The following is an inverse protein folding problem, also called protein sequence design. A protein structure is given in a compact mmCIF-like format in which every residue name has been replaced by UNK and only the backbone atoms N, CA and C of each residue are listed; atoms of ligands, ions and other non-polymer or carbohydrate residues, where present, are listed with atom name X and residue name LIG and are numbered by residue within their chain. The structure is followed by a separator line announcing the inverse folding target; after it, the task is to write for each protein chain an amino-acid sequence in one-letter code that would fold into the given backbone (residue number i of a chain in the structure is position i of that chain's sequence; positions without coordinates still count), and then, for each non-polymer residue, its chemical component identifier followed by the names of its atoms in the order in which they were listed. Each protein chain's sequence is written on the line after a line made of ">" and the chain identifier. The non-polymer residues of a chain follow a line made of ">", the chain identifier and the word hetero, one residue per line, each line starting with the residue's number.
data_IF_386853577774
#
_entry.id   IF_386853577774
#
_cell.length_a   1.000
_cell.length_b   1.000
_cell.length_c   1.000
_cell.angle_alpha   90.00
_cell.angle_beta   90.00
_cell.angle_gamma   90.00
#
_symmetry.space_group_name_H-M   'P 1'
#
loop_
_entity.id
_entity.type
_entity.pdbx_description
1 polymer ?
#
# COMPACT_ATOMS: atom_id res chain seq x y z
N UNK A 1 25.57 0.45 15.80
CA UNK A 1 25.28 0.61 15.89
C UNK A 1 24.44 -0.67 15.40
N UNK A 2 23.75 -1.78 15.80
CA UNK A 2 22.91 -2.92 15.05
C UNK A 2 21.87 -2.36 14.89
N UNK A 3 21.25 -1.21 15.61
CA UNK A 3 20.12 -0.86 15.54
C UNK A 3 20.12 -0.17 13.85
N UNK A 4 20.76 0.66 13.59
CA UNK A 4 21.00 1.47 12.23
C UNK A 4 21.22 0.23 11.07
N UNK A 5 21.93 -0.64 11.40
CA UNK A 5 21.99 -1.72 10.19
C UNK A 5 20.52 -2.34 9.97
N UNK A 6 19.77 -2.59 10.99
CA UNK A 6 18.56 -3.43 11.09
C UNK A 6 17.55 -2.51 10.29
N UNK A 7 17.47 -1.11 10.56
CA UNK A 7 16.53 -0.03 9.97
C UNK A 7 17.27 0.36 8.45
N UNK A 8 18.28 -0.05 7.99
CA UNK A 8 18.83 0.80 6.65
C UNK A 8 18.34 -0.58 5.70
N UNK A 9 18.46 -2.01 6.19
CA UNK A 9 18.10 -3.28 5.57
C UNK A 9 16.65 -3.12 5.37
N UNK A 10 16.00 -2.76 6.64
CA UNK A 10 14.36 -2.82 6.60
C UNK A 10 13.81 -1.46 5.56
N UNK A 11 14.62 -0.38 5.78
CA UNK A 11 14.34 0.66 4.58
C UNK A 11 14.85 0.25 2.92
N UNK A 12 16.04 -0.32 2.94
CA UNK A 12 16.26 -1.00 1.57
C UNK A 12 15.01 -2.02 0.97
N UNK A 13 14.62 -3.22 1.97
CA UNK A 13 13.31 -3.89 1.39
C UNK A 13 12.36 -3.40 0.99
N UNK A 14 11.67 -2.04 2.13
CA UNK A 14 10.70 -1.39 1.85
C UNK A 14 10.96 -0.71 0.18
N UNK A 15 12.00 -0.22 0.06
CA UNK A 15 12.19 0.59 -1.12
C UNK A 15 12.10 -0.43 -2.60
N UNK A 16 12.85 -1.30 -2.28
CA UNK A 16 12.62 -2.48 -3.77
C UNK A 16 11.44 -2.85 -3.47
N UNK A 17 10.81 -3.15 -2.98
CA UNK A 17 9.03 -3.39 -2.83
C UNK A 17 8.54 -2.67 -3.40
N UNK A 18 8.71 -1.38 -3.59
CA UNK A 18 7.27 0.09 -3.63
C UNK A 18 7.99 0.12 -5.04
N UNK A 19 9.57 0.24 -5.49
CA UNK A 19 9.84 0.39 -6.70
C UNK A 19 9.18 -0.75 -7.73
N UNK A 20 9.07 -1.80 -6.94
CA UNK A 20 9.03 -2.80 -8.11
C UNK A 20 7.01 -2.86 -8.31
N UNK A 21 6.51 -2.23 -7.03
CA UNK A 21 4.90 -2.22 -7.12
C UNK A 21 4.63 -0.84 -8.02
N UNK A 22 5.33 0.05 -8.31
CA UNK A 22 5.18 1.01 -9.37
C UNK A 22 5.80 0.76 -10.57
N UNK A 23 6.33 -0.25 -10.95
CA UNK A 23 6.91 -0.53 -12.21
C UNK A 23 6.13 -1.88 -12.81
N UNK A 24 5.33 -2.91 -11.92
CA UNK A 24 4.22 -3.20 -12.37
C UNK A 24 3.33 -2.94 -12.56
N UNK A 25 2.76 -2.06 -11.80
CA UNK A 25 1.45 -1.08 -11.92
C UNK A 25 1.49 -0.01 -13.43
N UNK A 26 2.80 0.24 -13.41
CA UNK A 26 3.07 1.11 -14.86
C UNK A 26 3.04 -0.23 -15.90
N UNK A 27 3.37 -1.36 -16.04
CA UNK A 27 3.75 -2.19 -17.12
C UNK A 27 2.41 -3.04 -17.31
N UNK A 28 1.32 -3.44 -16.24
CA UNK A 28 0.47 -3.90 -15.98
C UNK A 28 -1.06 -2.81 -16.69
N UNK A 29 -0.99 -1.35 -16.19
CA UNK A 29 -1.71 -0.48 -16.26
C UNK A 29 -2.51 -1.07 -15.25
N UNK A 30 -2.52 -1.01 -13.87
CA UNK A 30 -2.93 -1.60 -12.50
C UNK A 30 -3.70 -0.14 -12.69
N UNK A 31 -5.09 -0.41 -11.74
CA UNK A 31 -5.92 0.77 -11.82
C UNK A 31 -5.67 1.35 -10.34
N UNK A 32 -4.98 0.52 -9.73
CA UNK A 32 -4.63 0.80 -8.43
C UNK A 32 -3.71 0.17 -7.70
N UNK A 33 -2.59 0.88 -6.56
CA UNK A 33 -1.71 0.30 -5.40
C UNK A 33 -2.26 0.60 -4.37
N UNK A 34 -2.41 -0.83 -3.77
CA UNK A 34 -2.51 -0.37 -2.38
C UNK A 34 -2.15 -0.62 -1.08
N UNK A 35 -2.00 0.40 -0.17
CA UNK A 35 -1.32 -0.30 1.01
C UNK A 35 -1.58 0.06 2.13
N UNK A 36 -1.44 -0.95 3.05
CA UNK A 36 -2.03 -0.89 4.45
C UNK A 36 -1.19 -0.36 5.45
N UNK A 37 -1.38 0.97 5.97
CA UNK A 37 0.10 1.36 6.88
C UNK A 37 -0.50 2.00 8.18
N UNK A 38 0.47 2.06 9.28
CA UNK A 38 0.20 2.93 10.13
C UNK A 38 1.34 4.16 10.39
N UNK A 39 2.51 3.89 9.59
CA UNK A 39 3.43 5.29 9.48
C UNK A 39 3.51 6.04 8.14
N UNK A 40 2.69 5.56 7.54
CA UNK A 40 2.39 6.17 6.11
C UNK A 40 3.99 5.97 5.16
N UNK A 41 4.67 5.62 5.79
CA UNK A 41 6.14 5.31 5.05
C UNK A 41 6.13 4.84 3.57
N UNK A 42 5.55 3.75 3.93
CA UNK A 42 5.21 2.84 2.21
C UNK A 42 4.33 3.52 1.29
N UNK A 43 3.34 4.29 1.50
CA UNK A 43 2.81 5.57 0.59
C UNK A 43 3.72 6.53 0.28
N UNK A 44 4.20 7.01 1.52
CA UNK A 44 5.46 7.81 0.80
C UNK A 44 6.41 7.38 -0.02
N UNK A 45 6.94 6.42 -0.10
CA UNK A 45 7.90 5.59 -1.03
C UNK A 45 7.18 5.10 -2.17
N UNK A 46 6.08 4.22 -2.59
CA UNK A 46 5.09 4.77 -3.73
C UNK A 46 5.53 5.48 -4.62
N UNK A 47 4.58 7.01 -3.50
CA UNK A 47 4.54 8.04 -4.33
C UNK A 47 5.91 8.64 -5.23
N UNK A 48 6.89 8.58 -4.08
CA UNK A 48 8.17 8.75 -5.15
C UNK A 48 8.92 8.27 -6.05
N UNK A 49 8.11 7.05 -6.43
CA UNK A 49 8.54 6.86 -8.10
C UNK A 49 7.36 7.30 -8.78
N UNK A 50 6.14 8.23 -8.31
CA UNK A 50 5.32 8.59 -9.23
C UNK A 50 4.73 7.55 -10.27
N UNK A 51 4.27 6.57 -9.83
CA UNK A 51 3.39 5.33 -10.88
C UNK A 51 2.47 6.05 -11.36
N UNK A 52 2.12 5.81 -12.96
CA UNK A 52 0.71 6.43 -13.76
C UNK A 52 -0.50 5.81 -13.05
N UNK A 53 -0.85 5.34 -12.16
CA UNK A 53 -1.92 4.83 -11.51
C UNK A 53 -1.82 5.76 -9.99
N UNK A 54 -3.30 5.46 -9.19
CA UNK A 54 -3.65 5.71 -7.92
C UNK A 54 -2.85 4.90 -7.08
N UNK A 55 -2.56 5.77 -6.09
CA UNK A 55 -1.68 5.07 -5.17
C UNK A 55 -2.72 5.32 -3.58
N UNK A 56 -3.60 4.22 -3.07
CA UNK A 56 -4.67 4.42 -1.73
C UNK A 56 -3.76 3.59 -0.87
N UNK A 57 -4.13 4.65 0.11
CA UNK A 57 -3.45 4.10 1.58
C UNK A 57 -4.55 4.20 2.09
N UNK A 58 -4.61 2.78 2.94
CA UNK A 58 -5.70 2.30 4.21
C UNK A 58 -4.82 2.99 5.64
N UNK A 59 -5.39 3.25 6.84
CA UNK A 59 -4.47 3.77 7.96
C UNK A 59 -5.40 3.74 8.91
N UNK A 60 -5.06 2.88 10.15
CA UNK A 60 -5.90 3.45 11.36
C UNK A 60 -5.79 4.35 11.93
N UNK A 61 -4.34 5.69 11.54
CA UNK A 61 -3.82 6.44 12.24
C UNK A 61 -4.24 7.70 11.71
N UNK A 62 -5.19 8.42 12.35
CA UNK A 62 -5.90 9.52 11.79
C UNK A 62 -5.10 10.99 11.62
N UNK A 63 -3.98 10.33 12.48
CA UNK A 63 -2.95 11.96 12.24
C UNK A 63 -2.26 11.98 10.88
N UNK A 64 -2.19 11.13 10.30
CA UNK A 64 -1.45 11.05 8.76
C UNK A 64 -1.98 10.91 7.71
N UNK A 65 -3.25 10.40 8.14
CA UNK A 65 -4.15 10.78 6.77
C UNK A 65 -4.27 12.11 6.54
N UNK A 66 -4.23 13.53 6.96
CA UNK A 66 -3.97 14.47 6.55
C UNK A 66 -2.46 14.76 5.54
N UNK A 67 -1.65 14.15 6.29
CA UNK A 67 -0.52 14.07 5.74
C UNK A 67 -0.24 13.39 4.72
N UNK A 68 -0.66 12.69 4.25
CA UNK A 68 -0.89 11.36 3.18
C UNK A 68 -1.32 11.90 2.04
N UNK A 69 -2.55 12.53 2.30
CA UNK A 69 -3.26 13.93 1.38
C UNK A 69 -2.50 14.70 0.48
N UNK A 70 -1.43 15.16 1.12
CA UNK A 70 -0.46 15.70 0.61
C UNK A 70 0.80 15.46 -0.38
N UNK A 71 0.58 14.05 -0.49
CA UNK A 71 1.70 13.24 -1.28
C UNK A 71 0.85 12.80 -2.61
N UNK A 72 1.76 13.09 -3.48
CA UNK A 72 1.38 13.11 -5.10
C UNK A 72 0.77 11.48 -5.41
N UNK A 73 -0.36 11.29 -5.95
CA UNK A 73 -1.08 10.63 -6.36
C UNK A 73 -1.57 9.90 -5.61
N UNK A 74 -1.59 9.92 -4.25
CA UNK A 74 -1.92 9.44 -3.15
C UNK A 74 -3.57 10.18 -2.77
N UNK A 75 -3.96 9.43 -2.45
CA UNK A 75 -5.49 8.92 -1.53
C UNK A 75 -5.22 8.29 -0.31
N UNK A 76 -5.74 8.72 1.01
CA UNK A 76 -5.67 7.97 2.08
C UNK A 76 -7.23 7.66 2.51
N UNK A 77 -7.44 6.38 2.99
CA UNK A 77 -8.73 6.03 3.90
C UNK A 77 -8.55 5.81 4.98
N UNK A 78 -9.74 5.69 5.95
CA UNK A 78 -9.40 5.06 7.51
C UNK A 78 -9.68 3.95 7.26
N UNK A 79 -9.04 2.75 7.99
CA UNK A 79 -9.31 1.58 8.08
C UNK A 79 -8.76 1.24 9.28
N UNK A 80 -9.80 0.99 10.26
CA UNK A 80 -9.60 0.39 11.69
C UNK A 80 -10.64 -0.76 11.58
N UNK A 81 -9.74 -2.23 10.96
CA UNK A 81 -10.48 -3.30 10.76
C UNK A 81 -9.29 -4.44 11.57
N UNK A 82 -9.53 -5.48 12.34
CA UNK A 82 -8.47 -6.38 12.82
C UNK A 82 -9.36 -7.98 12.28
N UNK A 83 -8.94 -8.09 11.20
CA UNK A 83 -9.49 -9.73 10.53
C UNK A 83 -8.11 -9.88 9.73
N UNK A 84 -8.50 -11.51 9.65
CA UNK A 84 -7.81 -12.26 9.08
C UNK A 84 -6.87 -11.21 7.56
N UNK A 85 -5.49 -12.27 7.38
CA UNK A 85 -4.86 -11.57 6.34
C UNK A 85 -5.74 -11.20 4.49
N UNK A 86 -6.12 -12.12 4.64
CA UNK A 86 -6.52 -13.03 3.53
C UNK A 86 -8.36 -12.14 3.58
N UNK A 87 -8.93 -11.99 4.20
CA UNK A 87 -10.32 -11.30 4.63
C UNK A 87 -10.13 -9.39 4.40
N UNK A 88 -8.64 -8.66 4.98
CA UNK A 88 -8.17 -7.35 4.85
C UNK A 88 -8.33 -7.70 3.60
N UNK A 89 -7.36 -7.92 2.78
CA UNK A 89 -7.40 -7.94 1.22
C UNK A 89 -8.17 -7.90 0.29
N UNK A 90 -9.22 -9.31 0.63
CA UNK A 90 -10.30 -8.90 0.01
C UNK A 90 -11.27 -7.33 0.29
N UNK A 91 -11.19 -6.85 1.72
CA UNK A 91 -12.19 -5.88 2.64
C UNK A 91 -11.69 -4.32 1.87
N UNK A 92 -10.35 -4.65 1.05
CA UNK A 92 -9.76 -3.44 0.86
C UNK A 92 -10.11 -3.24 -0.72
N UNK A 93 -9.80 -4.41 -1.45
CA UNK A 93 -10.67 -4.31 -2.43
C UNK A 93 -11.99 -4.26 -3.10
N UNK A 94 -12.60 -5.00 -1.99
CA UNK A 94 -14.19 -4.32 -2.28
C UNK A 94 -14.31 -2.55 -1.82
N UNK A 95 -13.56 -2.18 -1.13
CA UNK A 95 -13.18 -0.87 -1.03
C UNK A 95 -13.19 0.26 -2.23
N UNK A 96 -11.83 0.01 -2.26
CA UNK A 96 -11.48 0.24 -3.83
C UNK A 96 -12.17 0.26 -5.06
N UNK A 97 -13.22 -0.81 -5.49
CA UNK A 97 -14.12 -0.86 -6.36
C UNK A 97 -15.48 -0.34 -6.09
N UNK A 98 -16.41 0.11 -4.66
CA UNK A 98 -16.93 0.57 -4.10
C UNK A 98 -16.79 2.09 -4.34
N UNK A 99 -15.61 2.42 -4.35
CA UNK A 99 -15.28 4.27 -4.54
C UNK A 99 -14.59 4.22 -5.47
N UNK A 100 -14.59 3.25 -6.58
CA UNK A 100 -14.90 3.85 -8.26
C UNK A 100 -13.26 3.73 -8.64
N UNK A 101 -12.74 3.57 -7.54
CA UNK A 101 -10.99 3.51 -8.00
C UNK A 101 -10.54 2.33 -9.21
N UNK A 102 -11.48 1.09 -9.34
CA UNK A 102 -10.81 0.07 -9.75
C UNK A 102 -12.21 -0.48 -10.33
N UNK A 103 -12.61 -1.32 -11.38
CA UNK A 103 -13.92 -1.90 -12.15
C UNK A 103 -13.13 -3.68 -12.37
N UNK A 104 -14.68 -4.01 -12.26
CA UNK A 104 -14.34 -5.49 -12.56
C UNK A 104 -13.39 -5.56 -13.59
N UNK A 105 -12.49 -6.95 -13.11
CA UNK A 105 -11.59 -7.40 -14.30
C UNK A 105 -10.47 -6.73 -14.38
N UNK A 106 -10.34 -5.06 -13.28
CA UNK A 106 -9.21 -4.68 -13.12
C UNK A 106 -7.71 -5.12 -11.97
N UNK A 107 -6.80 -4.87 -12.21
CA UNK A 107 -5.36 -5.07 -11.64
C UNK A 107 -5.44 -4.17 -10.67
N UNK A 108 -5.04 -4.79 -9.54
CA UNK A 108 -5.01 -3.51 -8.74
C UNK A 108 -3.92 -4.25 -7.62
N UNK A 109 -2.61 -3.48 -7.59
CA UNK A 109 -1.44 -4.35 -6.52
C UNK A 109 -1.96 -4.04 -4.88
N UNK A 110 -1.50 -4.85 -4.32
CA UNK A 110 -1.91 -4.83 -2.77
C UNK A 110 -0.33 -4.97 -2.22
N UNK A 111 0.48 -3.84 -1.31
CA UNK A 111 0.80 -4.23 -0.47
C UNK A 111 0.74 -4.04 1.01
N UNK A 112 1.47 -5.15 1.18
CA UNK A 112 1.19 -5.64 3.05
C UNK A 112 2.70 -6.23 3.79
N UNK A 113 2.17 -5.73 4.96
CA UNK A 113 3.09 -6.70 5.82
C UNK A 113 2.28 -7.75 6.41
N UNK A 114 2.30 -8.90 6.23
CA UNK A 114 2.16 -10.41 6.53
C UNK A 114 2.67 -11.01 7.48
N UNK A 115 2.26 -11.49 8.87
CA UNK A 115 0.84 -11.08 8.74
C UNK A 115 0.31 -10.01 9.21
N UNK A 116 -0.53 -9.28 8.96
CA UNK A 116 -1.35 -8.12 9.35
C UNK A 116 -1.30 -7.73 10.49
N UNK A 117 -1.43 -8.44 11.71
CA UNK A 117 -1.23 -8.42 12.64
C UNK A 117 -0.02 -8.09 13.40
N UNK A 118 1.01 -8.39 12.53
CA UNK A 118 2.49 -7.89 13.01
C UNK A 118 2.96 -6.42 13.07
N UNK A 119 2.19 -5.78 11.98
CA UNK A 119 2.18 -4.25 12.13
C UNK A 119 3.31 -3.72 11.58
N UNK A 120 3.95 -5.12 10.70
CA UNK A 120 5.79 -4.09 10.53
C UNK A 120 6.28 -3.77 9.17
N UNK A 121 7.16 -4.00 8.57
CA UNK A 121 7.89 -3.39 7.17
C UNK A 121 6.72 -4.11 6.19
N UNK A 122 6.23 -3.48 5.16
CA UNK A 122 5.70 -4.42 3.78
C UNK A 122 6.67 -5.71 3.57
N UNK A 123 6.24 -6.25 3.65
CA UNK A 123 7.06 -7.51 2.90
C UNK A 123 6.12 -8.59 1.69
N UNK A 124 5.07 -7.84 1.50
CA UNK A 124 4.20 -8.66 0.71
C UNK A 124 4.04 -7.38 -0.54
N UNK A 125 3.96 -8.38 -1.75
CA UNK A 125 3.51 -7.84 -2.86
C UNK A 125 2.39 -8.58 -3.81
N UNK A 126 1.11 -8.10 -3.50
CA UNK A 126 -0.01 -9.52 -4.43
C UNK A 126 -1.10 -8.58 -5.67
N UNK A 127 -0.90 -9.21 -6.48
CA UNK A 127 -1.86 -9.28 -7.30
C UNK A 127 -3.21 -9.43 -7.29
N UNK A 128 -4.08 -8.58 -7.09
CA UNK A 128 -5.24 -8.84 -7.38
C UNK A 128 -6.15 -8.56 -8.01
N UNK A 129 -7.08 -9.25 -8.96
CA UNK A 129 -8.23 -8.68 -9.55
C UNK A 129 -9.74 -8.76 -9.38
N UNK A 130 -10.24 -7.52 -9.49
CA UNK A 130 -11.28 -6.94 -8.78
C UNK A 130 -12.49 -7.51 -9.58
#
# INVERSE_FOLDING_TARGET
>A
HRVDRRQRQMCIRDRFICYHAAKIANETGAAAITTLTNSGYTGFQVSSWRPHTNIIVFTSNKRILCRLSLLWGVKSIFYNRSVSTDKTIDEINNIVNQKGFAKKGDIVINLAAMPVKDQGMVNTLKLSEI
#
